data_IF_951385866274
#
_entry.id   IF_951385866274
#
_cell.length_a   1.000
_cell.length_b   1.000
_cell.length_c   1.000
_cell.angle_alpha   90.00
_cell.angle_beta   90.00
_cell.angle_gamma   90.00
#
_symmetry.space_group_name_H-M   'P 1'
#
loop_
_entity.id
_entity.type
_entity.pdbx_description
1 polymer ?
#
# COMPACT_ATOMS: atom_id res chain seq x y z
N UNK A 1 22.27 45.11 -3.38
CA UNK A 1 20.73 44.23 -3.35
C UNK A 1 20.42 43.53 -5.26
N UNK A 2 20.48 42.45 -5.08
CA UNK A 2 19.62 41.76 -6.05
C UNK A 2 20.17 39.82 -5.27
N UNK A 3 19.92 39.51 -4.81
CA UNK A 3 20.00 38.21 -4.62
C UNK A 3 18.51 37.74 -5.22
N UNK A 4 18.67 37.65 -6.38
CA UNK A 4 17.65 36.42 -7.72
C UNK A 4 17.63 34.76 -6.62
N UNK A 5 17.00 34.72 -5.27
CA UNK A 5 16.51 33.54 -5.39
C UNK A 5 16.02 32.56 -6.19
N UNK A 6 16.08 32.07 -7.35
CA UNK A 6 15.52 30.74 -8.49
C UNK A 6 14.98 29.93 -7.67
N UNK A 7 13.45 30.50 -7.02
CA UNK A 7 12.72 29.14 -6.72
C UNK A 7 12.66 27.79 -7.80
N UNK A 8 12.91 26.99 -7.09
CA UNK A 8 13.00 25.71 -7.59
C UNK A 8 11.99 24.99 -7.74
N UNK A 9 11.19 25.20 -8.83
CA UNK A 9 9.88 24.36 -9.10
C UNK A 9 10.05 23.01 -9.28
N UNK A 10 10.07 22.31 -8.30
CA UNK A 10 9.57 20.94 -8.34
C UNK A 10 8.22 20.92 -8.67
N UNK A 11 8.13 20.43 -9.83
CA UNK A 11 7.09 19.84 -10.10
C UNK A 11 6.48 18.68 -9.26
N UNK A 12 5.29 19.06 -8.25
CA UNK A 12 4.69 18.03 -7.66
C UNK A 12 4.00 16.64 -8.46
N UNK A 13 4.17 16.23 -8.60
CA UNK A 13 3.81 14.75 -9.19
C UNK A 13 2.34 14.04 -8.53
N UNK A 14 1.05 14.02 -9.12
CA UNK A 14 0.03 14.02 -8.49
C UNK A 14 -0.33 12.28 -8.87
N UNK A 15 -0.80 11.65 -8.11
CA UNK A 15 -1.40 10.55 -8.66
C UNK A 15 -2.60 10.19 -8.41
N UNK A 16 -3.74 9.97 -9.82
CA UNK A 16 -5.21 9.72 -9.10
C UNK A 16 -5.32 8.11 -9.41
N UNK A 17 -5.91 7.47 -8.56
CA UNK A 17 -6.15 5.94 -8.69
C UNK A 17 -7.63 5.39 -8.09
N UNK A 18 -7.75 4.40 -8.82
CA UNK A 18 -8.65 3.61 -7.80
C UNK A 18 -8.42 2.13 -7.84
N UNK A 19 -9.28 1.71 -7.26
CA UNK A 19 -9.45 0.31 -6.80
C UNK A 19 -10.95 -0.42 -6.43
N UNK A 20 -10.74 -1.70 -7.48
CA UNK A 20 -11.85 -2.50 -7.00
C UNK A 20 -11.83 -3.89 -7.09
N UNK A 21 -12.63 -5.04 -6.16
CA UNK A 21 -12.46 -6.10 -5.91
C UNK A 21 -13.83 -6.64 -6.21
N UNK A 22 -13.90 -8.04 -6.75
CA UNK A 22 -15.06 -9.21 -6.70
C UNK A 22 -14.68 -10.10 -6.40
N UNK A 23 -15.73 -11.16 -5.47
CA UNK A 23 -15.96 -12.14 -5.94
C UNK A 23 -15.66 -13.01 -6.41
N UNK A 24 -15.86 -13.31 -7.71
CA UNK A 24 -15.99 -14.00 -8.93
C UNK A 24 -17.60 -14.70 -8.88
N UNK A 25 -17.00 -15.59 -9.82
CA UNK A 25 -18.45 -16.67 -9.76
C UNK A 25 -18.49 -17.51 -9.41
N UNK A 26 -17.56 -18.18 -8.24
CA UNK A 26 -17.48 -19.57 -8.15
C UNK A 26 -17.14 -19.61 -6.51
N UNK A 27 -17.05 -18.58 -6.04
CA UNK A 27 -16.27 -18.22 -3.98
C UNK A 27 -17.52 -18.20 -3.79
N UNK A 28 -17.41 -18.55 -2.13
CA UNK A 28 -18.77 -17.75 -1.91
C UNK A 28 -17.83 -16.87 -1.04
N UNK A 29 -16.82 -16.48 -0.63
CA UNK A 29 -15.97 -15.20 0.31
C UNK A 29 -14.86 -14.68 -0.48
N UNK A 30 -14.91 -13.24 -0.70
CA UNK A 30 -13.42 -12.73 -1.41
C UNK A 30 -12.58 -12.77 0.07
N UNK A 31 -11.23 -13.56 -0.69
CA UNK A 31 -10.07 -13.18 0.27
C UNK A 31 -9.32 -12.01 -0.42
N UNK A 32 -9.56 -11.54 -1.31
CA UNK A 32 -8.52 -10.37 -1.47
C UNK A 32 -8.61 -9.35 -0.89
N UNK A 33 -8.01 -8.53 -0.53
CA UNK A 33 -7.93 -7.61 -0.27
C UNK A 33 -6.70 -6.13 -0.69
N UNK A 34 -7.19 -4.96 -0.93
CA UNK A 34 -6.34 -3.67 -1.63
C UNK A 34 -6.26 -2.70 -0.83
N UNK A 35 -5.11 -1.81 -0.96
CA UNK A 35 -4.75 -0.50 -0.91
C UNK A 35 -4.70 0.53 -1.91
N UNK A 36 -5.06 1.36 -1.62
CA UNK A 36 -5.01 2.40 -2.68
C UNK A 36 -5.08 4.00 -1.98
N UNK A 37 -3.23 4.46 -1.77
CA UNK A 37 -2.71 5.44 -1.23
C UNK A 37 -2.54 6.21 -2.31
N UNK A 38 -3.26 6.95 -3.29
CA UNK A 38 -2.51 7.82 -4.13
C UNK A 38 -1.12 8.94 -3.81
N UNK A 39 -1.66 9.42 -2.59
CA UNK A 39 -1.29 10.44 -1.69
C UNK A 39 0.05 10.40 -0.99
N UNK A 40 0.36 9.02 -0.85
CA UNK A 40 1.77 8.94 -0.48
C UNK A 40 2.49 7.51 -1.72
N UNK A 41 1.95 7.84 -3.02
CA UNK A 41 2.52 6.51 -4.15
C UNK A 41 2.32 5.21 -3.31
N UNK A 42 1.59 4.88 -3.15
CA UNK A 42 1.54 3.24 -2.66
C UNK A 42 0.43 2.88 -3.09
N UNK A 43 0.32 1.55 -3.43
CA UNK A 43 -1.02 0.94 -3.71
C UNK A 43 -0.35 -0.98 -3.51
N UNK A 44 -1.25 -1.61 -3.34
CA UNK A 44 -1.50 -2.80 -2.55
C UNK A 44 -2.55 -3.79 -2.83
N UNK A 45 -2.05 -5.24 -3.45
CA UNK A 45 -3.22 -6.17 -3.53
C UNK A 45 -2.72 -7.30 -3.06
N UNK A 46 -3.36 -7.81 -1.81
CA UNK A 46 -2.94 -9.11 -1.41
C UNK A 46 -4.08 -10.48 -1.51
N UNK A 47 -3.64 -11.34 -2.30
CA UNK A 47 -4.34 -11.90 -2.55
C UNK A 47 -4.07 -13.42 -0.96
N UNK A 48 -5.53 -13.48 -0.84
CA UNK A 48 -5.70 -14.14 0.56
C UNK A 48 -6.17 -15.49 0.18
N UNK A 49 -5.40 -16.84 1.08
CA UNK A 49 -5.38 -18.16 0.62
C UNK A 49 -5.42 -18.85 2.11
N UNK A 50 -6.48 -19.60 2.38
CA UNK A 50 -6.55 -20.71 3.70
C UNK A 50 -8.43 -21.18 3.42
N UNK A 51 -9.12 -20.47 3.13
CA UNK A 51 -10.49 -21.10 2.87
C UNK A 51 -10.87 -20.68 4.74
N UNK A 52 -12.66 -20.64 4.26
CA UNK A 52 -13.50 -20.74 5.82
C UNK A 52 -13.41 -19.35 6.39
N UNK A 53 -12.01 -18.66 6.72
CA UNK A 53 -12.14 -17.91 7.51
C UNK A 53 -10.33 -17.47 7.64
N UNK A 54 -9.77 -18.17 7.30
CA UNK A 54 -8.15 -17.73 7.38
C UNK A 54 -7.79 -16.82 5.80
N UNK A 55 -7.79 -16.97 4.96
CA UNK A 55 -7.46 -16.20 3.97
C UNK A 55 -7.67 -14.55 3.73
N UNK A 56 -8.99 -14.28 3.99
CA UNK A 56 -9.34 -13.30 4.28
C UNK A 56 -8.45 -12.20 5.70
N UNK A 57 -8.76 -13.27 6.25
CA UNK A 57 -7.65 -12.45 7.62
C UNK A 57 -5.89 -11.68 7.12
N UNK A 58 -5.44 -13.07 6.66
CA UNK A 58 -4.22 -12.86 6.15
C UNK A 58 -4.36 -11.73 5.64
N UNK A 59 -4.70 -11.40 4.42
CA UNK A 59 -4.96 -10.59 3.08
C UNK A 59 -5.02 -9.27 4.11
N UNK A 60 -6.11 -8.92 4.46
CA UNK A 60 -6.30 -7.82 5.35
C UNK A 60 -4.85 -7.72 6.42
N UNK A 61 -4.75 -8.44 6.93
CA UNK A 61 -3.34 -8.40 8.03
C UNK A 61 -2.27 -7.32 7.33
N UNK A 62 -2.25 -7.91 5.91
CA UNK A 62 -0.77 -7.45 4.74
C UNK A 62 -1.24 -5.82 4.49
N UNK A 63 -2.63 -5.88 3.98
CA UNK A 63 -2.93 -4.32 3.81
C UNK A 63 -3.45 -3.52 4.71
N UNK A 64 -3.69 -3.68 6.29
CA UNK A 64 -3.70 -3.21 7.64
C UNK A 64 -2.50 -2.77 8.05
N UNK A 65 -1.63 -3.19 7.83
CA UNK A 65 -0.23 -2.63 8.43
C UNK A 65 0.57 -1.95 7.55
N UNK A 66 0.41 -2.23 6.10
CA UNK A 66 0.88 -1.49 4.70
C UNK A 66 0.45 0.13 5.29
N UNK A 67 -0.82 -0.37 5.42
CA UNK A 67 -1.62 1.19 5.56
C UNK A 67 -1.33 2.19 6.49
N UNK A 68 -0.24 1.57 7.68
CA UNK A 68 0.30 2.46 8.92
C UNK A 68 1.46 3.08 8.47
N UNK A 69 2.16 2.83 7.23
CA UNK A 69 3.62 3.30 6.66
C UNK A 69 3.03 4.63 6.42
N UNK A 70 3.74 5.71 6.85
CA UNK A 70 3.74 7.30 6.14
C UNK A 70 4.59 6.87 5.46
N UNK A 71 4.43 8.79 4.36
CA UNK A 71 5.14 9.02 3.45
C UNK A 71 6.81 8.89 3.52
N UNK A 72 7.48 8.33 2.83
CA UNK A 72 9.01 8.01 3.33
C UNK A 72 9.83 9.08 2.57
N UNK A 73 10.97 9.55 3.63
CA UNK A 73 11.77 10.65 3.25
C UNK A 73 12.43 10.56 1.28
N UNK A 74 12.81 9.02 1.33
CA UNK A 74 13.43 8.34 -0.01
C UNK A 74 12.36 7.28 -0.27
N UNK A 75 13.47 6.47 -1.71
CA UNK A 75 12.43 5.54 -2.13
C UNK A 75 13.00 4.25 -1.19
N UNK A 76 13.95 4.77 -1.09
CA UNK A 76 14.70 3.15 -0.30
C UNK A 76 14.43 2.92 1.02
N UNK A 77 14.42 4.43 1.64
CA UNK A 77 13.69 4.03 2.81
C UNK A 77 12.38 3.60 3.05
N UNK A 78 11.19 3.82 2.35
CA UNK A 78 9.89 3.37 2.19
C UNK A 78 10.17 1.67 1.47
N UNK A 79 11.03 1.72 0.74
CA UNK A 79 11.12 -0.52 0.55
C UNK A 79 11.53 -0.77 2.00
N UNK A 80 12.65 -0.51 2.14
CA UNK A 80 12.76 -0.96 3.77
C UNK A 80 12.27 -0.93 4.61
N UNK A 81 10.84 -0.15 4.72
CA UNK A 81 9.76 -0.04 5.71
C UNK A 81 8.51 -1.26 5.73
N UNK A 82 8.35 -0.98 3.67
CA UNK A 82 7.42 -2.10 3.17
C UNK A 82 8.19 -3.22 3.75
N UNK A 83 9.39 -3.66 3.66
CA UNK A 83 9.84 -5.37 3.44
C UNK A 83 9.87 -5.45 5.35
N UNK A 84 10.59 -4.86 6.65
CA UNK A 84 10.67 -5.11 7.42
C UNK A 84 8.75 -5.20 8.31
N UNK A 85 7.50 -4.01 7.81
CA UNK A 85 6.25 -4.59 7.86
C UNK A 85 6.23 -6.06 7.29
N UNK A 86 6.21 -6.14 6.23
CA UNK A 86 5.49 -7.86 5.22
C UNK A 86 6.28 -8.56 6.11
N UNK A 87 7.90 -8.61 6.80
CA UNK A 87 8.17 -9.98 7.50
C UNK A 87 7.93 -9.44 8.85
N UNK A 88 7.23 -8.74 9.39
CA UNK A 88 6.85 -8.51 11.19
C UNK A 88 5.65 -8.83 10.69
N UNK A 89 4.87 -8.64 10.00
CA UNK A 89 3.21 -9.42 9.57
C UNK A 89 3.65 -11.48 9.20
N UNK A 90 4.36 -11.54 8.72
CA UNK A 90 4.71 -13.31 7.85
C UNK A 90 5.34 -13.62 9.85
N UNK A 91 5.57 -13.17 10.58
CA UNK A 91 5.65 -13.93 12.14
C UNK A 91 4.53 -13.66 12.86
N UNK A 92 3.01 -13.18 12.83
CA UNK A 92 2.29 -12.99 13.70
C UNK A 92 1.50 -14.50 13.64
#
# INVERSE_FOLDING_TARGET
MSDSTEKNNTKSFSWTSFGKTDVGKARKLNEDSMLVRPEVGMWVVADGMGGHEAGDVASQMVVNTLKEIPEGISLEKYIDDIEDTLIGVNKK
#
